data_IF_425400532879
#
_entry.id   IF_425400532879
#
_cell.length_a   1.000
_cell.length_b   1.000
_cell.length_c   1.000
_cell.angle_alpha   90.00
_cell.angle_beta   90.00
_cell.angle_gamma   90.00
#
_symmetry.space_group_name_H-M   'P 1'
#
loop_
_entity.id
_entity.type
_entity.pdbx_description
1 polymer ?
#
# COMPACT_ATOMS: atom_id res chain seq x y z
N UNK A 1 -11.03 -4.86 -13.57
CA UNK A 1 -9.66 -4.11 -13.26
C UNK A 1 -9.14 -4.07 -14.43
N UNK A 2 -8.33 -2.93 -14.37
CA UNK A 2 -7.22 -1.97 -15.78
C UNK A 2 -6.52 -1.61 -14.62
N UNK A 3 -4.81 -2.20 -14.99
CA UNK A 3 -3.69 -1.86 -14.54
C UNK A 3 -3.50 -0.62 -14.94
N UNK A 4 -3.01 0.75 -14.34
CA UNK A 4 -2.68 1.85 -15.28
C UNK A 4 -1.28 1.79 -14.90
N UNK A 5 -0.61 1.19 -15.36
CA UNK A 5 0.86 1.52 -15.35
C UNK A 5 1.34 2.05 -16.86
N UNK A 6 2.63 3.02 -16.97
CA UNK A 6 3.39 3.06 -18.09
C UNK A 6 4.51 3.35 -18.24
N UNK A 7 4.87 3.08 -19.44
CA UNK A 7 6.38 3.05 -19.70
C UNK A 7 6.79 1.74 -19.99
N UNK A 8 8.18 1.88 -20.51
CA UNK A 8 9.08 0.54 -20.52
C UNK A 8 8.79 -0.55 -21.76
N UNK A 9 7.66 0.07 -22.56
CA UNK A 9 7.64 -0.77 -23.78
C UNK A 9 8.79 -0.96 -24.56
N UNK A 10 9.62 -0.05 -24.99
CA UNK A 10 10.49 0.43 -25.84
C UNK A 10 11.76 0.92 -25.39
N UNK A 11 12.63 0.60 -25.08
CA UNK A 11 14.14 1.54 -24.80
C UNK A 11 14.23 1.19 -23.29
N UNK A 12 14.93 2.24 -22.99
CA UNK A 12 15.20 2.15 -21.22
C UNK A 12 14.16 2.53 -21.25
N UNK A 13 13.41 2.21 -19.94
CA UNK A 13 12.01 3.35 -18.67
C UNK A 13 11.93 4.23 -18.64
N UNK A 14 11.78 5.17 -18.93
CA UNK A 14 11.51 6.66 -19.48
C UNK A 14 11.67 7.61 -17.77
N UNK A 15 11.68 6.50 -16.80
CA UNK A 15 12.87 7.16 -15.47
C UNK A 15 13.53 7.55 -15.29
N UNK A 16 14.39 7.49 -16.35
CA UNK A 16 15.75 7.82 -16.43
C UNK A 16 16.25 9.21 -16.17
N UNK A 17 15.42 10.33 -16.72
CA UNK A 17 15.27 11.75 -17.08
C UNK A 17 14.38 12.68 -16.19
N UNK A 18 12.88 11.84 -15.34
CA UNK A 18 11.98 12.54 -14.77
C UNK A 18 12.28 12.56 -13.08
N UNK A 19 12.03 13.27 -12.24
CA UNK A 19 11.62 13.25 -11.40
C UNK A 19 10.71 12.25 -11.15
N UNK A 20 11.04 11.23 -10.42
CA UNK A 20 10.04 10.19 -9.82
C UNK A 20 9.10 10.54 -8.56
N UNK A 21 7.97 11.41 -8.82
CA UNK A 21 7.14 11.87 -7.50
C UNK A 21 6.15 10.20 -7.03
N UNK A 22 5.60 10.73 -5.92
CA UNK A 22 5.06 9.72 -5.22
C UNK A 22 3.51 9.70 -5.98
N UNK A 23 3.19 8.89 -6.04
CA UNK A 23 2.11 8.50 -7.05
C UNK A 23 1.99 8.82 -8.20
N UNK A 24 3.07 9.23 -9.13
CA UNK A 24 3.29 9.74 -10.46
C UNK A 24 1.98 9.27 -11.72
N UNK A 25 1.84 7.45 -11.70
CA UNK A 25 0.94 7.12 -12.38
C UNK A 25 -0.32 7.35 -11.34
N UNK A 26 -0.64 7.54 -10.60
CA UNK A 26 -2.45 7.80 -10.41
C UNK A 26 -3.11 8.88 -11.13
N UNK A 27 -2.96 9.67 -11.97
CA UNK A 27 -3.70 10.73 -12.59
C UNK A 27 -3.95 9.54 -13.55
N UNK A 28 -3.30 8.46 -14.62
CA UNK A 28 -3.93 7.58 -15.17
C UNK A 28 -4.88 6.87 -14.78
N UNK A 29 -4.70 6.35 -13.62
CA UNK A 29 -5.91 5.43 -13.63
C UNK A 29 -7.70 6.31 -12.75
N UNK A 30 -7.20 7.10 -12.41
CA UNK A 30 -8.07 8.42 -11.91
C UNK A 30 -8.99 8.42 -13.12
N UNK A 31 -8.26 8.90 -14.41
CA UNK A 31 -8.74 9.55 -15.36
C UNK A 31 -9.44 8.22 -16.65
N UNK A 32 -8.52 7.38 -16.49
CA UNK A 32 -9.29 5.57 -17.04
C UNK A 32 -10.63 5.20 -16.35
N UNK A 33 -10.54 5.46 -15.17
CA UNK A 33 -12.09 5.01 -13.92
C UNK A 33 -12.73 5.86 -14.42
N UNK A 34 -12.85 7.39 -13.99
CA UNK A 34 -13.92 8.47 -14.47
C UNK A 34 -14.53 8.31 -15.96
N UNK A 35 -13.59 8.33 -17.02
CA UNK A 35 -14.20 8.13 -17.86
C UNK A 35 -14.69 7.28 -19.17
N UNK A 36 -14.27 6.14 -18.30
CA UNK A 36 -14.25 4.53 -19.39
C UNK A 36 -15.50 4.00 -18.08
N UNK A 37 -15.80 4.09 -16.76
CA UNK A 37 -16.67 3.66 -15.67
C UNK A 37 -16.27 2.31 -15.64
N UNK A 38 -14.43 2.44 -15.19
CA UNK A 38 -14.38 0.80 -15.58
C UNK A 38 -13.42 0.72 -13.99
N UNK A 39 -13.53 -0.54 -13.29
CA UNK A 39 -12.71 -0.39 -11.88
C UNK A 39 -11.25 -0.42 -12.70
N UNK A 40 -10.45 0.66 -11.58
CA UNK A 40 -8.66 0.50 -11.62
C UNK A 40 -7.55 0.27 -10.75
N UNK A 41 -6.28 0.08 -10.70
CA UNK A 41 -5.53 -0.50 -10.47
C UNK A 41 -4.03 0.68 -9.87
N UNK A 42 -4.02 1.38 -9.44
CA UNK A 42 -2.86 2.60 -9.50
C UNK A 42 -1.70 1.58 -9.24
N UNK A 43 -0.49 2.46 -9.63
CA UNK A 43 0.62 1.72 -9.19
C UNK A 43 1.98 2.99 -9.66
N UNK A 44 2.56 3.56 -9.21
CA UNK A 44 3.89 4.42 -9.22
C UNK A 44 4.38 4.67 -8.49
N UNK A 45 5.51 4.41 -7.41
CA UNK A 45 6.10 5.10 -6.48
C UNK A 45 4.78 5.64 -4.98
N UNK A 46 4.09 4.09 -4.77
CA UNK A 46 2.81 4.60 -3.76
C UNK A 46 4.14 3.71 -2.65
N UNK A 47 4.31 4.09 -1.57
CA UNK A 47 5.17 4.17 -1.07
C UNK A 47 4.71 3.64 0.86
N UNK A 48 3.86 4.72 1.35
CA UNK A 48 3.08 4.38 2.62
C UNK A 48 1.57 4.29 2.68
N UNK A 49 0.78 3.73 4.28
CA UNK A 49 -0.54 4.00 3.83
C UNK A 49 -1.12 4.79 3.51
N UNK A 50 -0.50 6.08 3.83
CA UNK A 50 -1.68 7.10 4.06
C UNK A 50 -2.06 7.62 2.64
N UNK A 51 -0.83 7.62 1.62
CA UNK A 51 -0.75 7.55 0.41
C UNK A 51 -1.96 6.57 -0.07
N UNK A 52 -1.92 5.64 0.25
CA UNK A 52 -2.49 4.40 -0.47
C UNK A 52 -3.75 4.57 -0.05
N UNK A 53 -4.03 4.99 1.29
CA UNK A 53 -5.51 5.06 1.75
C UNK A 53 -5.76 6.43 0.96
N UNK A 54 -5.58 7.58 0.78
CA UNK A 54 -5.92 8.97 -0.07
C UNK A 54 -6.15 8.05 -1.70
N UNK A 55 -5.63 7.90 -2.11
CA UNK A 55 -5.78 7.17 -3.38
C UNK A 55 -7.26 6.49 -3.70
N UNK A 56 -7.25 5.59 -2.82
CA UNK A 56 -8.93 4.62 -2.85
C UNK A 56 -9.80 6.17 -1.95
N UNK A 57 -10.11 6.53 -0.77
CA UNK A 57 -10.47 7.43 -0.35
C UNK A 57 -11.15 8.19 -1.21
N UNK A 58 -10.71 9.22 -2.06
CA UNK A 58 -10.72 9.70 -3.03
C UNK A 58 -10.88 9.56 -4.64
N UNK A 59 -11.61 8.43 -4.55
CA UNK A 59 -12.30 7.62 -5.94
C UNK A 59 -11.49 7.63 -7.18
N UNK A 60 -9.85 8.52 -6.82
CA UNK A 60 -8.85 7.88 -7.57
C UNK A 60 -8.18 6.75 -8.66
N UNK A 61 -8.48 5.10 -7.59
CA UNK A 61 -8.16 3.92 -7.85
C UNK A 61 -9.07 2.93 -7.37
N UNK A 62 -9.60 2.12 -7.79
CA UNK A 62 -10.16 1.02 -6.70
C UNK A 62 -9.21 -0.13 -5.90
N UNK A 63 -7.94 0.35 -6.33
CA UNK A 63 -6.93 -1.17 -6.18
C UNK A 63 -5.83 0.13 -6.02
N UNK A 64 -4.67 -0.49 -5.27
CA UNK A 64 -3.24 -0.32 -5.56
C UNK A 64 -2.39 -0.91 -5.58
N UNK A 65 -1.58 -0.99 -6.33
CA UNK A 65 -0.38 -2.51 -6.52
C UNK A 65 1.01 -1.20 -6.41
N UNK A 66 2.02 -2.03 -5.51
CA UNK A 66 3.22 -2.03 -5.17
C UNK A 66 4.25 -3.12 -5.08
N UNK A 67 5.43 -2.58 -5.70
CA UNK A 67 6.22 -3.61 -5.94
C UNK A 67 7.64 -3.44 -5.07
N UNK A 68 8.54 -2.07 -5.14
CA UNK A 68 9.47 -1.90 -4.49
C UNK A 68 9.33 -2.35 -2.88
N UNK A 69 8.61 -1.52 -2.42
CA UNK A 69 8.02 -1.18 -0.86
C UNK A 69 7.58 -2.36 -0.32
N UNK A 70 7.18 -3.48 -1.46
CA UNK A 70 6.51 -4.84 -0.22
C UNK A 70 7.99 -6.27 -0.50
N UNK A 71 8.90 -5.49 -1.48
CA UNK A 71 10.37 -6.13 -1.43
C UNK A 71 10.85 -5.52 -0.10
N UNK A 72 11.23 -4.25 0.04
CA UNK A 72 11.78 -3.41 0.99
C UNK A 72 10.79 -3.89 2.29
N UNK A 73 9.89 -4.28 2.62
CA UNK A 73 9.00 -4.66 3.89
C UNK A 73 7.93 -5.55 3.60
N UNK A 74 8.01 -7.05 3.76
CA UNK A 74 7.37 -7.83 3.65
C UNK A 74 5.97 -7.72 4.71
N UNK A 75 6.02 -6.96 5.38
CA UNK A 75 5.03 -6.37 6.58
C UNK A 75 4.18 -5.50 6.40
N UNK A 76 4.21 -4.27 5.54
CA UNK A 76 3.88 -3.36 4.83
C UNK A 76 2.16 -3.09 5.30
N UNK A 77 1.41 -4.12 4.69
CA UNK A 77 -0.07 -4.51 4.92
C UNK A 77 -0.45 -4.64 6.77
N UNK A 78 0.20 -4.97 7.30
CA UNK A 78 0.13 -5.16 9.05
C UNK A 78 0.59 -3.82 9.12
N UNK A 79 1.48 -3.19 8.85
CA UNK A 79 2.13 -1.89 9.41
C UNK A 79 0.94 -0.52 9.04
N UNK A 80 0.63 -0.70 8.05
CA UNK A 80 -0.25 0.00 7.54
C UNK A 80 -1.97 -0.24 8.41
N UNK A 81 -1.98 -1.25 8.45
CA UNK A 81 -3.27 -1.89 9.46
C UNK A 81 -3.00 -1.08 10.81
N UNK A 82 -1.80 -1.27 11.26
CA UNK A 82 -1.68 -1.02 12.84
C UNK A 82 -1.57 0.76 12.75
N UNK A 83 -0.85 1.43 12.04
CA UNK A 83 -1.00 3.03 11.65
C UNK A 83 -2.37 3.11 11.57
N UNK A 84 -3.31 2.59 10.81
CA UNK A 84 -4.99 3.10 10.95
C UNK A 84 -5.39 2.33 12.17
N UNK A 85 -4.55 1.91 12.92
CA UNK A 85 -5.40 1.14 14.29
C UNK A 85 -6.91 0.49 14.00
N UNK A 86 -6.66 -0.37 12.86
CA UNK A 86 -7.11 -1.67 12.71
C UNK A 86 -7.00 -2.20 14.11
N UNK A 87 -8.64 -2.70 14.31
CA UNK A 87 -8.57 -3.87 15.23
C UNK A 87 -7.92 -5.10 14.98
N UNK A 88 -8.02 -5.74 13.62
CA UNK A 88 -7.84 -6.90 13.55
C UNK A 88 -6.68 -6.53 12.31
N UNK A 89 -5.55 -5.65 12.96
CA UNK A 89 -4.70 -5.25 12.06
C UNK A 89 -3.69 -6.69 11.94
N UNK A 90 -3.63 -7.76 12.81
CA UNK A 90 -2.52 -8.93 12.68
C UNK A 90 -3.77 -10.10 11.95
N UNK A 91 -4.27 -10.03 11.31
CA UNK A 91 -5.42 -10.52 10.54
C UNK A 91 -4.46 -10.45 8.64
N UNK A 92 -4.19 -9.26 8.94
CA UNK A 92 -2.93 -9.66 7.74
C UNK A 92 -1.23 -10.59 7.58
N UNK A 93 -1.30 -11.01 8.61
CA UNK A 93 -0.11 -12.01 8.66
C UNK A 93 -0.59 -13.25 8.54
N UNK A 94 0.04 -13.99 8.48
CA UNK A 94 0.44 -15.78 8.87
C UNK A 94 0.34 -15.90 10.06
N UNK A 95 -1.16 -17.12 10.12
CA UNK A 95 -1.23 -17.42 12.02
C UNK A 95 -0.50 -17.71 12.75
N UNK A 96 0.87 -18.00 12.34
CA UNK A 96 1.54 -18.13 13.05
C UNK A 96 2.46 -16.97 13.69
N UNK A 97 2.78 -15.93 12.29
CA UNK A 97 2.57 -14.54 13.39
C UNK A 97 2.34 -13.94 14.10
N UNK A 98 1.16 -13.85 13.49
CA UNK A 98 -0.51 -13.05 14.46
C UNK A 98 -0.13 -14.03 15.57
N UNK A 99 0.02 -15.15 15.80
CA UNK A 99 -0.44 -15.80 17.28
C UNK A 99 0.77 -15.36 18.18
N UNK A 100 1.86 -15.54 17.43
CA UNK A 100 3.83 -14.52 18.24
C UNK A 100 3.06 -13.49 18.49
N UNK A 101 3.26 -12.23 18.01
CA UNK A 101 2.70 -11.09 17.77
C UNK A 101 2.15 -10.78 18.46
N UNK A 102 0.72 -11.28 19.42
CA UNK A 102 -0.55 -11.46 20.04
C UNK A 102 0.34 -11.77 21.59
N UNK A 103 0.65 -13.03 21.41
CA UNK A 103 1.83 -13.44 23.03
C UNK A 103 3.05 -12.16 23.43
N UNK A 104 3.61 -11.20 22.44
CA UNK A 104 4.65 -10.42 22.53
C UNK A 104 3.74 -8.87 22.86
N UNK A 105 2.26 -9.08 22.94
CA UNK A 105 2.08 -7.88 22.94
C UNK A 105 0.89 -7.61 24.57
N UNK A 106 0.48 -8.79 24.76
CA UNK A 106 -0.15 -9.51 26.01
C UNK A 106 1.34 -9.39 27.30
N UNK A 107 2.75 -9.67 26.40
CA UNK A 107 4.01 -9.31 27.50
C UNK A 107 3.97 -8.11 27.98
N UNK A 108 4.22 -7.28 26.64
CA UNK A 108 4.24 -5.91 26.70
C UNK A 108 3.42 -4.93 27.83
N UNK A 109 2.07 -5.43 27.39
CA UNK A 109 1.15 -4.99 28.12
C UNK A 109 1.23 -4.71 29.70
N UNK A 110 1.56 -5.80 30.27
CA UNK A 110 2.35 -6.64 31.62
C UNK A 110 3.13 -5.78 31.89
N UNK A 111 4.66 -5.28 31.12
CA UNK A 111 5.39 -5.07 31.64
C UNK A 111 5.65 -3.65 31.63
N UNK A 112 4.38 -3.11 30.84
CA UNK A 112 4.04 -1.34 31.01
C UNK A 112 3.53 -1.26 31.83
N UNK A 113 2.64 -2.46 32.60
CA UNK A 113 1.85 -1.47 33.67
C UNK A 113 3.28 -1.07 35.26
N UNK A 114 3.21 0.18 35.79
CA UNK A 114 4.18 0.39 37.01
C UNK A 114 3.78 -0.44 37.89
N UNK A 115 3.88 -1.31 39.15
CA UNK A 115 3.40 -2.24 39.96
C UNK A 115 2.62 -1.05 40.67
#
# INVERSE_FOLDING_TARGET
VIDCSSGGITGSPVLTKSKIIPGFQVPYSEKIKKEADVSTMAVGAIIDGEQANNIIANNRADLVAMGRELLADTQWVYKAATHFNLENAKDYLPDSYSFYLSRRDEFLDRTAKPA
#
